data_IF_109020975836
#
_entry.id   IF_109020975836
#
_cell.length_a   1.000
_cell.length_b   1.000
_cell.length_c   1.000
_cell.angle_alpha   90.00
_cell.angle_beta   90.00
_cell.angle_gamma   90.00
#
_symmetry.space_group_name_H-M   'P 1'
#
loop_
_entity.id
_entity.type
_entity.pdbx_description
1 polymer ?
#
# COMPACT_ATOMS: atom_id res chain seq x y z
N UNK A 1 -7.68 -4.32 30.65
CA UNK A 1 -8.72 -5.56 29.86
C UNK A 1 -8.36 -5.33 28.78
N UNK A 2 -8.66 -6.40 27.99
CA UNK A 2 -8.39 -6.37 26.70
C UNK A 2 -10.18 -6.44 26.01
N UNK A 3 -10.31 -5.95 25.74
CA UNK A 3 -11.83 -5.86 24.79
C UNK A 3 -11.97 -6.64 24.00
N UNK A 4 -12.65 -7.77 23.86
CA UNK A 4 -13.07 -8.59 22.60
C UNK A 4 -13.30 -8.10 21.26
N UNK A 5 -12.80 -8.48 20.13
CA UNK A 5 -12.66 -7.79 18.76
C UNK A 5 -14.49 -8.30 18.43
N UNK A 6 -14.94 -7.20 17.77
CA UNK A 6 -15.73 -7.65 17.42
C UNK A 6 -15.89 -8.37 15.87
N UNK A 7 -17.38 -8.74 15.66
CA UNK A 7 -16.88 -9.78 14.20
C UNK A 7 -16.81 -8.95 13.11
N UNK A 8 -17.23 -7.84 12.98
CA UNK A 8 -16.77 -6.93 11.99
C UNK A 8 -15.09 -6.84 11.88
N UNK A 9 -14.47 -6.90 13.28
CA UNK A 9 -12.91 -7.01 13.14
C UNK A 9 -12.36 -8.15 12.69
N UNK A 10 -13.12 -8.89 13.59
CA UNK A 10 -12.77 -10.28 13.08
C UNK A 10 -12.52 -10.64 11.39
N UNK A 11 -13.68 -10.54 10.71
CA UNK A 11 -13.98 -10.75 9.21
C UNK A 11 -13.29 -9.79 8.21
N UNK A 12 -12.75 -8.52 8.57
CA UNK A 12 -11.56 -7.81 8.19
C UNK A 12 -10.04 -8.24 8.27
N UNK A 13 -9.64 -8.76 9.61
CA UNK A 13 -8.74 -9.21 9.49
C UNK A 13 -8.61 -11.04 8.66
N UNK A 14 -9.72 -11.48 9.15
CA UNK A 14 -9.66 -12.91 7.71
C UNK A 14 -9.69 -12.43 6.35
N UNK A 15 -9.87 -10.99 5.73
CA UNK A 15 -9.73 -10.88 4.72
C UNK A 15 -8.14 -10.39 4.68
N UNK A 16 -7.61 -9.90 5.09
CA UNK A 16 -6.11 -9.31 5.51
C UNK A 16 -5.67 -10.41 5.49
N UNK A 17 -5.49 -11.85 5.72
CA UNK A 17 -4.26 -12.73 5.82
C UNK A 17 -4.68 -14.08 4.47
N UNK A 18 -3.66 -14.81 4.76
CA UNK A 18 -3.68 -15.47 3.80
C UNK A 18 -4.49 -16.79 3.89
N UNK A 19 -4.49 -18.27 3.42
CA UNK A 19 -4.93 -19.38 3.64
C UNK A 19 -4.77 -20.22 4.79
N UNK A 20 -3.64 -19.66 4.82
CA UNK A 20 -3.39 -20.20 6.49
C UNK A 20 -3.08 -19.45 7.90
N UNK A 21 -3.69 -17.79 7.56
CA UNK A 21 -4.46 -17.20 8.81
C UNK A 21 -3.26 -16.39 8.59
N UNK A 22 -2.46 -16.28 8.11
CA UNK A 22 -0.79 -15.37 8.12
C UNK A 22 -0.93 -13.98 7.47
N UNK A 23 -0.36 -13.14 8.26
CA UNK A 23 -0.70 -11.70 7.61
C UNK A 23 0.84 -11.82 6.96
N UNK A 24 0.93 -11.81 5.79
CA UNK A 24 1.87 -11.72 4.70
C UNK A 24 1.92 -10.08 3.64
N UNK A 25 1.86 -9.30 4.50
CA UNK A 25 1.25 -7.69 4.09
C UNK A 25 2.57 -6.75 3.27
N UNK A 26 2.93 -6.46 2.27
CA UNK A 26 3.49 -5.59 1.73
C UNK A 26 3.19 -3.91 2.35
N UNK A 27 3.78 -3.35 2.29
CA UNK A 27 4.01 -2.33 3.12
C UNK A 27 4.45 -0.96 2.11
N UNK A 28 3.41 -0.25 1.47
CA UNK A 28 3.77 0.50 0.44
C UNK A 28 3.19 2.23 0.09
N UNK A 29 3.05 2.78 1.74
CA UNK A 29 2.23 4.36 2.16
C UNK A 29 3.56 5.15 2.27
N UNK A 30 4.70 4.41 1.71
CA UNK A 30 5.81 5.66 1.72
C UNK A 30 5.51 7.06 1.25
N UNK A 31 5.52 7.92 1.60
CA UNK A 31 5.46 9.59 0.63
C UNK A 31 6.47 10.12 0.30
N UNK A 32 6.79 11.20 0.74
CA UNK A 32 8.05 11.87 0.67
C UNK A 32 9.77 11.30 0.31
N UNK A 33 9.63 10.18 0.99
CA UNK A 33 11.01 9.13 0.64
C UNK A 33 10.76 8.37 -0.53
N UNK A 34 9.59 8.25 -0.99
CA UNK A 34 9.09 7.96 -2.47
C UNK A 34 9.45 8.83 -3.55
N UNK A 35 8.72 10.10 -3.45
CA UNK A 35 8.77 10.94 -4.04
C UNK A 35 10.48 11.06 -4.27
N UNK A 36 11.44 11.24 -3.38
CA UNK A 36 12.56 11.67 -3.61
C UNK A 36 13.01 10.40 -4.34
N UNK A 37 13.03 9.37 -3.97
CA UNK A 37 13.84 7.75 -4.86
C UNK A 37 13.33 8.11 -6.23
N UNK A 38 11.88 8.32 -6.37
CA UNK A 38 11.80 8.05 -8.02
C UNK A 38 12.06 9.42 -8.61
N UNK A 39 12.05 10.68 -8.01
CA UNK A 39 12.81 12.09 -8.42
C UNK A 39 14.39 11.76 -8.84
N UNK A 40 14.59 10.97 -8.23
CA UNK A 40 16.47 10.50 -8.07
C UNK A 40 16.20 9.91 -9.62
N UNK A 41 15.70 8.79 -9.48
CA UNK A 41 15.65 7.58 -10.08
C UNK A 41 15.08 8.20 -11.69
N UNK A 42 14.49 9.29 -12.00
CA UNK A 42 13.82 9.75 -13.42
C UNK A 42 15.49 11.03 -13.91
N UNK A 43 15.77 11.34 -12.96
CA UNK A 43 16.87 12.50 -13.24
C UNK A 43 16.16 13.86 -13.28
N UNK A 44 15.02 14.14 -12.17
CA UNK A 44 14.51 15.48 -12.27
C UNK A 44 14.55 15.83 -10.86
N UNK A 45 13.82 17.19 -10.78
CA UNK A 45 14.07 17.91 -9.46
C UNK A 45 13.52 17.44 -8.11
N UNK A 46 12.18 17.07 -9.44
CA UNK A 46 11.06 16.61 -8.02
C UNK A 46 9.62 15.72 -9.23
N UNK A 47 9.49 14.62 -8.81
CA UNK A 47 8.86 13.67 -9.64
C UNK A 47 7.10 14.39 -9.79
N UNK A 48 6.30 15.07 -10.65
CA UNK A 48 4.90 15.28 -10.70
C UNK A 48 4.06 14.29 -9.70
N UNK A 49 2.71 14.60 -9.44
CA UNK A 49 1.55 14.02 -8.79
C UNK A 49 1.33 12.30 -9.49
N UNK A 50 1.36 12.70 -10.85
CA UNK A 50 0.87 11.83 -11.70
C UNK A 50 1.48 10.56 -11.73
N UNK A 51 2.62 10.53 -12.00
CA UNK A 51 4.05 10.09 -11.85
C UNK A 51 4.36 9.12 -10.89
N UNK A 52 3.97 9.97 -9.94
CA UNK A 52 4.37 9.16 -8.06
C UNK A 52 3.31 8.08 -7.99
N UNK A 53 1.90 8.92 -8.21
CA UNK A 53 0.53 8.34 -8.20
C UNK A 53 0.73 6.52 -9.43
N UNK A 54 1.00 6.90 -10.37
CA UNK A 54 1.12 6.08 -11.82
C UNK A 54 1.72 4.82 -11.20
N UNK A 55 2.96 4.98 -10.56
CA UNK A 55 4.02 4.42 -10.23
C UNK A 55 3.89 3.63 -8.58
N UNK A 56 2.98 4.22 -8.16
CA UNK A 56 2.76 3.47 -6.68
C UNK A 56 1.57 2.16 -7.15
N UNK A 57 0.83 2.81 -8.31
CA UNK A 57 -0.48 1.98 -8.75
C UNK A 57 0.42 0.68 -9.61
N UNK A 58 1.68 0.66 -9.78
CA UNK A 58 1.76 -0.35 -11.19
C UNK A 58 2.84 -0.74 -9.52
N UNK A 59 3.61 -0.51 -9.06
CA UNK A 59 4.19 -1.25 -7.89
C UNK A 59 3.12 -2.17 -7.13
N UNK A 60 1.69 -1.59 -6.73
CA UNK A 60 0.89 -2.38 -5.80
C UNK A 60 0.41 -3.43 -6.51
N UNK A 61 -0.07 -3.08 -7.64
CA UNK A 61 -0.25 -4.58 -8.44
C UNK A 61 0.78 -5.33 -8.65
N UNK A 62 1.72 -5.10 -8.49
CA UNK A 62 2.99 -5.99 -8.97
C UNK A 62 2.90 -6.93 -7.55
N UNK A 63 3.00 -6.20 -6.96
CA UNK A 63 3.00 -7.12 -4.74
C UNK A 63 1.77 -7.71 -4.53
N UNK A 64 0.28 -7.30 -5.44
CA UNK A 64 -0.39 -7.92 -4.68
C UNK A 64 -0.69 -9.39 -4.93
N UNK A 65 -0.35 -10.15 -6.13
CA UNK A 65 -0.37 -11.27 -6.29
C UNK A 65 0.46 -12.07 -4.90
N UNK A 66 1.34 -11.57 -4.70
CA UNK A 66 2.36 -12.48 -3.73
C UNK A 66 2.31 -11.81 -2.06
N UNK A 67 1.17 -10.89 -1.61
CA UNK A 67 0.95 -10.48 -0.78
C UNK A 67 -0.61 -10.92 -0.37
N UNK A 68 -0.63 -11.06 1.18
CA UNK A 68 -1.77 -11.39 1.92
C UNK A 68 -2.94 -9.49 1.68
N UNK A 69 -2.34 -8.64 1.63
CA UNK A 69 -2.50 -7.78 1.64
C UNK A 69 -1.43 -6.25 1.21
N UNK A 70 -2.53 -5.06 0.82
CA UNK A 70 -1.38 -4.08 0.65
C UNK A 70 -1.25 -2.96 1.48
N UNK A 71 -0.78 -2.03 2.39
CA UNK A 71 -0.51 -0.83 2.95
C UNK A 71 -0.50 0.46 2.34
N UNK A 72 -1.09 1.14 1.76
CA UNK A 72 -1.25 2.21 0.47
C UNK A 72 -1.05 3.28 1.53
N UNK A 73 -0.93 4.70 0.99
CA UNK A 73 -1.22 5.82 1.62
C UNK A 73 -2.58 6.66 0.68
N UNK A 74 -3.03 7.07 1.39
CA UNK A 74 -4.18 8.00 0.40
C UNK A 74 -3.74 9.31 -0.08
N UNK A 75 -3.05 9.68 -0.12
CA UNK A 75 -2.28 10.91 -1.23
C UNK A 75 -2.04 10.27 -2.52
N UNK A 76 -1.61 9.40 -2.59
CA UNK A 76 -0.86 8.81 -3.72
C UNK A 76 -2.19 7.32 -4.51
N UNK A 77 -2.34 6.93 -3.91
CA UNK A 77 -2.96 5.64 -4.18
C UNK A 77 -4.69 5.38 -3.88
N UNK A 78 -5.27 5.90 -3.44
CA UNK A 78 -6.68 6.37 -3.42
C UNK A 78 -7.54 6.42 -4.55
N UNK A 79 -6.02 6.54 -5.71
CA UNK A 79 -7.67 6.62 -7.03
C UNK A 79 -7.65 8.63 -6.96
N UNK A 80 -7.95 8.59 -8.23
CA UNK A 80 -9.08 9.91 -8.70
C UNK A 80 -9.87 9.87 -7.88
N UNK A 81 -10.53 10.69 -7.39
CA UNK A 81 -11.76 11.27 -6.51
C UNK A 81 -12.44 11.66 -7.88
#
# INVERSE_FOLDING_TARGET
MTQPLSLGKIHCFQQLTNEFKVFTMAAFDHRDAFVASLSQMLGVAEADWETVAAEKIRIAKALAPHASAVLLDPLYSAGPV
#
